data_IF_909010488357
#
_entry.id   IF_909010488357
#
_cell.length_a   1.000
_cell.length_b   1.000
_cell.length_c   1.000
_cell.angle_alpha   90.00
_cell.angle_beta   90.00
_cell.angle_gamma   90.00
#
_symmetry.space_group_name_H-M   'P 1'
#
loop_
_entity.id
_entity.type
_entity.pdbx_description
1 polymer ?
#
# COMPACT_ATOMS: atom_id res chain seq x y z
N UNK A 1 27.19 -10.60 -12.07
CA UNK A 1 26.17 -11.01 -11.43
C UNK A 1 24.96 -11.08 -13.04
N UNK A 2 24.82 -12.02 -13.71
CA UNK A 2 24.65 -12.19 -14.87
C UNK A 2 23.02 -12.74 -15.32
N UNK A 3 22.52 -13.19 -13.65
CA UNK A 3 21.87 -14.41 -14.35
C UNK A 3 20.34 -14.63 -13.45
N UNK A 4 20.43 -13.05 -12.20
CA UNK A 4 19.12 -13.41 -11.98
C UNK A 4 18.03 -12.30 -12.25
N UNK A 5 17.01 -12.61 -11.85
CA UNK A 5 15.48 -11.98 -12.28
C UNK A 5 14.75 -11.46 -11.37
N UNK A 6 14.13 -10.33 -11.24
CA UNK A 6 13.05 -9.64 -10.62
C UNK A 6 11.78 -9.64 -11.51
N UNK A 7 10.84 -10.34 -10.82
CA UNK A 7 9.34 -10.39 -11.80
C UNK A 7 8.96 -9.07 -10.76
N UNK A 8 7.99 -8.50 -11.12
CA UNK A 8 7.44 -7.55 -11.27
C UNK A 8 5.80 -7.41 -11.52
N UNK A 9 4.76 -8.20 -10.41
CA UNK A 9 3.62 -8.03 -10.49
C UNK A 9 3.19 -7.35 -10.20
N UNK A 10 2.01 -6.44 -10.92
CA UNK A 10 1.57 -5.40 -11.52
C UNK A 10 2.08 -3.74 -11.58
N UNK A 11 2.37 -3.13 -13.10
CA UNK A 11 2.31 -2.56 -13.50
C UNK A 11 2.03 -0.71 -13.03
N UNK A 12 1.56 -1.14 -11.59
CA UNK A 12 0.67 0.52 -10.99
C UNK A 12 1.62 1.47 -10.62
N UNK A 13 1.39 2.86 -10.40
CA UNK A 13 2.37 4.04 -10.04
C UNK A 13 3.58 3.22 -8.98
N UNK A 14 3.50 2.29 -7.90
CA UNK A 14 4.61 1.98 -7.14
C UNK A 14 5.48 1.04 -8.06
N UNK A 15 4.81 0.12 -8.66
CA UNK A 15 5.88 -1.27 -9.35
C UNK A 15 6.47 -0.41 -10.72
N UNK A 16 5.79 0.50 -11.14
CA UNK A 16 6.68 1.46 -12.13
C UNK A 16 7.88 1.80 -11.46
N UNK A 17 7.65 2.64 -10.27
CA UNK A 17 8.85 3.16 -9.52
C UNK A 17 9.91 2.96 -9.18
N UNK A 18 9.62 1.41 -8.78
CA UNK A 18 10.47 0.55 -8.16
C UNK A 18 10.96 0.27 -9.42
N UNK A 19 10.49 0.21 -10.15
CA UNK A 19 11.25 -0.98 -11.67
C UNK A 19 11.84 0.07 -12.22
N UNK A 20 11.63 1.38 -12.13
CA UNK A 20 12.76 2.62 -12.94
C UNK A 20 13.94 2.75 -11.96
N UNK A 21 13.69 3.13 -10.61
CA UNK A 21 14.89 3.21 -9.69
C UNK A 21 15.87 1.96 -9.45
N UNK A 22 15.53 0.53 -10.18
CA UNK A 22 16.40 -0.88 -9.97
C UNK A 22 17.34 -0.39 -11.20
N UNK A 23 16.24 -0.17 -12.35
CA UNK A 23 17.00 -0.37 -13.52
C UNK A 23 17.93 0.51 -13.88
N UNK A 24 18.10 2.16 -13.19
CA UNK A 24 18.59 2.97 -13.22
C UNK A 24 19.86 2.80 -12.20
N UNK A 25 19.60 2.18 -10.83
CA UNK A 25 21.21 1.83 -9.77
C UNK A 25 21.51 0.73 -10.52
N UNK A 26 20.91 -0.76 -11.02
CA UNK A 26 21.45 -2.08 -11.90
C UNK A 26 21.40 -2.07 -13.05
N UNK A 27 21.58 -1.71 -14.04
CA UNK A 27 21.53 -1.58 -15.12
C UNK A 27 21.73 -3.08 -16.03
N UNK A 28 22.57 -3.96 -15.55
CA UNK A 28 22.26 -5.58 -16.05
C UNK A 28 21.77 -6.42 -14.96
N UNK A 29 21.12 -6.04 -14.45
CA UNK A 29 19.51 -6.58 -13.19
C UNK A 29 18.21 -6.89 -14.82
N UNK A 30 18.29 -8.53 -14.56
CA UNK A 30 16.59 -8.69 -15.89
C UNK A 30 15.97 -8.14 -14.65
N UNK A 31 14.93 -6.85 -15.33
CA UNK A 31 13.49 -7.10 -14.49
C UNK A 31 12.42 -7.46 -15.32
N UNK A 32 11.17 -8.27 -15.09
CA UNK A 32 10.27 -8.69 -15.78
C UNK A 32 9.04 -8.26 -15.59
N UNK A 33 8.21 -7.48 -16.59
CA UNK A 33 7.02 -7.35 -16.17
C UNK A 33 5.63 -8.22 -16.22
N UNK A 34 4.82 -8.93 -15.26
CA UNK A 34 3.75 -9.83 -15.40
C UNK A 34 2.63 -9.33 -16.01
N UNK A 35 2.05 -9.43 -17.12
CA UNK A 35 0.99 -9.08 -17.32
C UNK A 35 0.02 -9.32 -17.35
N UNK A 36 -1.12 -9.44 -16.86
CA UNK A 36 -2.42 -10.33 -16.92
C UNK A 36 -2.98 -9.93 -18.16
N UNK A 37 -3.24 -8.89 -18.84
CA UNK A 37 -4.45 -7.97 -19.57
C UNK A 37 -3.14 -7.81 -20.83
N UNK A 38 -3.83 -8.50 -22.12
CA UNK A 38 -2.94 -7.99 -23.36
C UNK A 38 -3.10 -6.53 -23.78
N UNK A 39 -3.95 -5.65 -23.37
CA UNK A 39 -4.20 -4.26 -23.86
C UNK A 39 -3.42 -3.79 -23.07
N UNK A 40 -2.51 -4.41 -21.98
CA UNK A 40 -1.13 -3.47 -21.13
C UNK A 40 -0.03 -3.63 -22.27
N UNK A 41 0.30 -4.78 -22.53
CA UNK A 41 1.09 -5.11 -23.44
C UNK A 41 1.08 -4.24 -24.67
N UNK A 42 -0.07 -3.70 -25.30
CA UNK A 42 0.14 -3.31 -26.13
C UNK A 42 0.37 -1.87 -25.78
N UNK A 43 -0.52 -1.18 -24.77
CA UNK A 43 0.14 -0.21 -24.42
C UNK A 43 1.86 0.13 -23.64
N UNK A 44 2.23 -0.95 -23.58
CA UNK A 44 3.72 -0.82 -23.80
C UNK A 44 4.88 -0.66 -24.68
N UNK A 45 4.30 -1.31 -25.57
CA UNK A 45 4.85 -0.83 -27.01
C UNK A 45 5.05 0.62 -27.36
N UNK A 46 3.60 0.90 -27.12
CA UNK A 46 2.85 2.18 -27.78
C UNK A 46 3.64 3.49 -26.86
N UNK A 47 4.24 2.63 -25.36
CA UNK A 47 4.93 3.85 -24.83
C UNK A 47 6.54 4.02 -25.18
N UNK A 48 6.86 3.59 -26.09
CA UNK A 48 8.08 3.12 -26.70
C UNK A 48 8.98 2.15 -25.52
N UNK A 49 8.58 1.22 -24.94
CA UNK A 49 8.82 0.25 -24.07
C UNK A 49 9.97 1.02 -23.06
N UNK A 50 9.44 2.31 -22.77
CA UNK A 50 10.27 3.09 -21.68
C UNK A 50 9.38 3.41 -20.18
N UNK A 51 9.10 3.30 -19.51
CA UNK A 51 8.94 4.09 -18.07
C UNK A 51 9.22 5.53 -17.91
N UNK A 52 8.51 6.55 -18.55
CA UNK A 52 8.34 7.81 -18.19
C UNK A 52 8.52 8.34 -16.61
N UNK A 53 9.52 8.84 -15.89
CA UNK A 53 9.33 8.96 -14.34
C UNK A 53 9.67 10.85 -14.24
N UNK A 54 8.90 11.53 -13.54
CA UNK A 54 8.66 12.95 -13.07
C UNK A 54 9.02 12.81 -12.14
N UNK A 55 9.89 13.42 -11.70
CA UNK A 55 10.77 13.77 -9.80
C UNK A 55 11.21 15.37 -9.89
N UNK A 56 10.49 16.45 -9.12
CA UNK A 56 10.60 17.65 -8.63
C UNK A 56 10.55 18.39 -10.13
N UNK A 57 9.95 17.92 -11.28
CA UNK A 57 9.74 18.60 -12.50
C UNK A 57 10.49 17.90 -13.79
N UNK A 58 12.02 17.03 -13.08
CA UNK A 58 12.99 16.93 -13.87
C UNK A 58 12.20 15.38 -14.82
N UNK A 59 11.93 15.24 -16.14
CA UNK A 59 11.80 13.83 -16.64
C UNK A 59 12.96 13.11 -16.98
N UNK A 60 13.24 11.46 -16.65
CA UNK A 60 13.70 10.73 -16.76
C UNK A 60 13.17 9.50 -17.20
N UNK A 61 14.06 8.61 -18.03
CA UNK A 61 13.23 7.41 -19.00
C UNK A 61 14.13 5.62 -18.49
N UNK A 62 13.34 5.16 -17.96
CA UNK A 62 13.93 3.26 -18.75
C UNK A 62 13.56 2.61 -19.05
N UNK A 63 14.06 1.92 -19.56
CA UNK A 63 13.19 1.05 -20.98
C UNK A 63 14.12 -0.24 -20.59
N UNK A 64 14.24 -1.38 -21.47
CA UNK A 64 14.73 -2.63 -21.42
C UNK A 64 14.23 -3.51 -20.30
N UNK A 65 13.12 -3.27 -19.75
CA UNK A 65 12.57 -4.50 -19.58
C UNK A 65 11.86 -5.19 -20.50
N UNK A 66 11.62 -7.00 -19.86
CA UNK A 66 11.01 -8.01 -20.33
C UNK A 66 9.50 -7.96 -20.16
N UNK A 67 8.76 -8.39 -20.91
CA UNK A 67 7.48 -8.43 -20.70
C UNK A 67 6.87 -9.54 -20.42
N UNK A 68 6.15 -10.29 -19.81
CA UNK A 68 5.55 -11.74 -19.74
C UNK A 68 3.44 -11.26 -19.09
N UNK A 69 3.24 -11.91 -20.85
CA UNK A 69 1.89 -12.02 -20.32
C UNK A 69 1.42 -13.55 -19.29
N UNK A 70 0.41 -13.25 -18.43
CA UNK A 70 0.22 -14.45 -17.50
C UNK A 70 -1.25 -14.67 -17.52
N UNK A 71 -2.07 -15.69 -18.05
CA UNK A 71 -3.20 -16.04 -17.74
C UNK A 71 -4.14 -15.81 -17.22
N UNK A 72 -5.13 -14.63 -17.31
CA UNK A 72 -6.08 -14.70 -16.59
C UNK A 72 -7.34 -15.59 -16.53
N UNK A 73 -8.04 -16.54 -15.63
CA UNK A 73 -8.84 -16.98 -15.95
C UNK A 73 -10.68 -16.39 -16.95
N UNK A 74 -10.15 -14.79 -16.98
CA UNK A 74 -11.22 -14.25 -17.96
C UNK A 74 -10.66 -14.15 -19.63
N UNK A 75 -8.63 -14.37 -19.84
CA UNK A 75 -8.75 -14.24 -21.02
C UNK A 75 -7.98 -15.21 -21.93
N UNK A 76 -9.15 -16.53 -21.78
CA UNK A 76 -9.10 -18.43 -22.24
C UNK A 76 -8.97 -18.22 -23.64
N UNK A 77 -8.92 -17.00 -24.28
CA UNK A 77 -8.73 -17.20 -25.93
C UNK A 77 -7.05 -17.46 -26.51
N UNK A 78 -6.13 -17.16 -25.89
CA UNK A 78 -4.68 -17.15 -26.09
C UNK A 78 -4.16 -18.63 -25.79
N UNK A 79 -4.05 -19.70 -26.38
CA UNK A 79 -3.18 -21.00 -26.46
C UNK A 79 -1.84 -20.67 -25.85
N UNK A 80 -1.49 -19.67 -24.79
CA UNK A 80 -0.21 -19.24 -24.17
C UNK A 80 -0.03 -20.66 -23.40
N UNK A 81 1.10 -21.25 -23.45
CA UNK A 81 1.76 -22.56 -22.57
C UNK A 81 2.53 -21.51 -21.75
N UNK A 82 1.95 -21.38 -20.04
CA UNK A 82 2.82 -20.83 -19.13
C UNK A 82 4.30 -20.93 -18.85
N UNK A 83 5.51 -19.80 -18.88
CA UNK A 83 6.57 -20.58 -18.23
C UNK A 83 6.70 -21.37 -17.46
N UNK A 84 6.97 -22.30 -17.26
CA UNK A 84 6.85 -23.39 -15.53
C UNK A 84 8.31 -22.95 -15.35
N UNK A 85 9.22 -22.13 -15.63
CA UNK A 85 10.30 -21.82 -14.83
C UNK A 85 10.46 -21.28 -13.25
N UNK A 86 10.33 -21.55 -12.27
CA UNK A 86 10.44 -21.03 -10.98
C UNK A 86 10.50 -19.67 -10.73
N UNK A 87 9.87 -18.53 -9.82
CA UNK A 87 10.05 -17.25 -9.92
C UNK A 87 10.98 -16.83 -8.54
N UNK A 88 12.03 -16.77 -8.68
CA UNK A 88 12.76 -16.48 -7.49
C UNK A 88 12.05 -15.50 -6.55
N UNK A 89 12.01 -14.15 -7.21
CA UNK A 89 12.70 -13.47 -6.68
C UNK A 89 10.91 -12.58 -7.50
N UNK A 90 9.96 -11.96 -6.75
CA UNK A 90 8.86 -11.50 -6.89
C UNK A 90 8.51 -10.23 -6.10
N UNK A 91 8.04 -9.15 -6.75
CA UNK A 91 7.75 -7.78 -6.23
C UNK A 91 6.20 -8.12 -6.51
N UNK A 92 5.44 -7.56 -5.67
CA UNK A 92 3.77 -7.64 -6.05
C UNK A 92 3.72 -5.72 -5.78
N UNK A 93 2.86 -5.44 -6.69
CA UNK A 93 2.76 -4.04 -6.57
C UNK A 93 0.81 -3.85 -7.21
N UNK A 94 0.15 -5.09 -7.23
CA UNK A 94 -0.80 -4.71 -7.90
C UNK A 94 -2.25 -4.05 -6.75
N UNK A 95 -3.27 -3.65 -6.60
CA UNK A 95 -4.25 -3.28 -5.79
C UNK A 95 -4.71 -4.47 -4.86
N UNK A 96 -4.86 -4.54 -4.09
CA UNK A 96 -4.79 -5.29 -2.39
C UNK A 96 -6.23 -6.43 -3.14
N UNK A 97 -7.31 -5.82 -4.02
CA UNK A 97 -8.49 -6.65 -4.44
C UNK A 97 -8.00 -7.73 -5.34
N UNK A 98 -6.97 -7.82 -6.16
CA UNK A 98 -6.12 -8.09 -7.38
C UNK A 98 -5.15 -9.33 -6.89
N UNK A 99 -4.60 -9.43 -5.91
CA UNK A 99 -3.60 -10.17 -5.39
C UNK A 99 -3.59 -11.20 -5.15
N UNK A 100 -4.67 -12.05 -4.78
CA UNK A 100 -5.24 -13.28 -4.33
C UNK A 100 -5.06 -13.94 -5.63
N UNK A 101 -5.72 -13.31 -6.73
CA UNK A 101 -6.20 -14.22 -8.19
C UNK A 101 -4.55 -13.96 -8.58
N UNK A 102 -4.09 -12.79 -8.70
CA UNK A 102 -3.10 -12.78 -9.31
C UNK A 102 -1.84 -13.66 -9.06
N UNK A 103 -1.69 -13.88 -7.80
CA UNK A 103 -1.16 -14.71 -6.96
C UNK A 103 -0.90 -16.17 -7.61
N UNK A 104 -2.61 -16.45 -7.63
CA UNK A 104 -3.10 -18.02 -7.96
C UNK A 104 -2.67 -18.22 -9.00
N UNK A 105 -2.50 -17.69 -10.10
CA UNK A 105 -2.07 -17.72 -11.51
C UNK A 105 -0.67 -18.37 -11.60
N UNK A 106 0.29 -17.64 -10.29
CA UNK A 106 1.49 -17.87 -10.27
C UNK A 106 2.37 -18.88 -9.19
N UNK A 107 0.93 -19.31 -8.74
CA UNK A 107 1.32 -20.45 -7.32
C UNK A 107 2.17 -21.40 -7.68
N UNK A 108 1.96 -22.02 -9.52
CA UNK A 108 2.94 -23.36 -9.30
C UNK A 108 4.09 -23.03 -9.90
N UNK A 109 4.65 -21.51 -10.06
CA UNK A 109 5.77 -21.37 -10.12
C UNK A 109 6.68 -20.93 -8.42
N UNK A 110 5.83 -20.43 -7.68
CA UNK A 110 6.28 -19.46 -6.17
C UNK A 110 6.25 -21.21 -5.47
N UNK A 111 7.26 -20.77 -4.85
CA UNK A 111 7.34 -22.34 -3.68
C UNK A 111 8.57 -21.92 -2.59
N UNK A 112 8.93 -22.28 -1.61
CA UNK A 112 9.77 -22.04 -0.59
C UNK A 112 11.12 -21.44 -0.75
N UNK A 113 11.58 -21.93 -1.87
CA UNK A 113 12.59 -20.94 -2.96
C UNK A 113 12.50 -19.61 -3.22
N UNK A 114 11.13 -19.17 -3.07
CA UNK A 114 10.72 -17.95 -3.54
C UNK A 114 10.67 -16.99 -2.41
N UNK A 115 10.80 -15.81 -2.88
CA UNK A 115 10.50 -15.10 -1.76
C UNK A 115 9.80 -13.65 -3.01
N UNK A 116 8.59 -13.42 -1.97
CA UNK A 116 7.67 -12.36 -2.61
C UNK A 116 7.65 -11.35 -1.36
N UNK A 117 7.71 -9.62 -2.14
CA UNK A 117 7.99 -8.63 -1.47
C UNK A 117 6.85 -7.54 -1.75
N UNK A 118 5.87 -7.64 -0.33
CA UNK A 118 3.97 -6.86 -1.42
C UNK A 118 4.78 -5.55 -0.81
N UNK A 119 4.34 -4.57 -2.14
CA UNK A 119 4.25 -3.29 -1.70
C UNK A 119 2.87 -2.80 -1.69
N UNK A 120 1.66 -3.59 -1.91
CA UNK A 120 0.30 -2.71 -1.79
C UNK A 120 0.11 -2.16 -0.59
N UNK A 121 -1.04 -1.26 -0.21
CA UNK A 121 -1.38 -0.99 1.06
C UNK A 121 -2.41 -1.69 1.90
N UNK A 122 -2.48 -1.88 2.63
CA UNK A 122 -3.17 -2.95 3.83
C UNK A 122 -2.28 -3.73 4.40
N UNK A 123 -3.29 -5.10 4.64
CA UNK A 123 -2.53 -5.96 5.64
C UNK A 123 -2.74 -6.92 4.14
N UNK A 124 -1.75 -8.31 4.38
CA UNK A 124 -1.49 -9.57 3.90
C UNK A 124 -2.39 -10.59 3.68
N UNK A 125 -3.08 -10.87 5.19
CA UNK A 125 -3.35 -11.81 5.52
C UNK A 125 -4.28 -13.08 4.85
N UNK A 126 -5.08 -12.47 3.83
CA UNK A 126 -5.93 -13.13 2.77
C UNK A 126 -4.67 -14.23 1.67
N UNK A 127 -4.01 -13.80 1.53
CA UNK A 127 -2.57 -14.60 0.48
C UNK A 127 -2.26 -15.42 1.00
N UNK A 128 -1.58 -15.16 2.32
CA UNK A 128 -1.50 -16.65 3.37
C UNK A 128 -2.34 -17.63 3.41
N UNK A 129 -3.71 -17.08 4.01
CA UNK A 129 -4.55 -18.42 4.15
C UNK A 129 -5.19 -18.81 3.29
N UNK A 130 -5.07 -17.96 1.91
CA UNK A 130 -5.96 -19.07 0.76
C UNK A 130 -4.98 -19.05 -0.65
N UNK A 131 -3.90 -18.65 -0.74
CA UNK A 131 -2.98 -18.64 -1.93
C UNK A 131 -2.07 -19.99 -1.69
N UNK A 132 -0.74 -19.63 -0.30
CA UNK A 132 -0.47 -20.80 0.16
C UNK A 132 -0.25 -20.27 1.89
N UNK A 133 -1.10 -21.73 1.61
CA UNK A 133 -1.72 -22.03 3.19
C UNK A 133 -1.04 -23.32 3.72
N UNK A 134 -0.17 -23.62 2.39
CA UNK A 134 1.41 -24.78 3.41
C UNK A 134 2.11 -24.23 3.67
N UNK A 135 2.77 -23.91 5.02
CA UNK A 135 3.93 -22.97 5.41
C UNK A 135 5.13 -23.80 4.95
N UNK A 136 5.34 -25.17 4.65
CA UNK A 136 6.58 -25.47 4.28
C UNK A 136 6.94 -25.34 2.08
N UNK A 137 6.20 -25.59 1.68
CA UNK A 137 6.10 -25.11 0.72
C UNK A 137 6.00 -23.57 0.62
N UNK A 138 5.45 -22.45 1.62
CA UNK A 138 5.19 -21.30 0.56
C UNK A 138 6.75 -20.01 0.68
N UNK A 139 6.68 -19.35 -0.27
CA UNK A 139 7.38 -17.93 -0.05
C UNK A 139 7.69 -17.55 0.96
N UNK A 140 8.95 -16.78 1.49
CA UNK A 140 9.16 -16.07 2.20
C UNK A 140 8.55 -14.45 1.67
N UNK A 141 8.29 -14.48 2.94
CA UNK A 141 7.58 -12.85 2.63
C UNK A 141 8.59 -11.63 3.41
N UNK A 142 8.36 -10.63 2.21
CA UNK A 142 8.77 -8.92 2.79
C UNK A 142 7.90 -8.56 2.94
N UNK A 143 7.49 -7.51 3.69
CA UNK A 143 6.48 -5.63 2.99
C UNK A 143 7.33 -4.88 3.12
N UNK A 144 6.77 -4.08 1.59
CA UNK A 144 7.02 -2.75 1.94
C UNK A 144 5.99 -1.55 1.81
N UNK A 145 6.44 -0.73 2.71
CA UNK A 145 5.32 0.78 3.03
C UNK A 145 6.34 1.86 2.28
N UNK A 146 5.42 2.29 1.16
CA UNK A 146 5.89 3.73 0.79
C UNK A 146 5.80 4.64 1.18
N UNK A 147 6.71 5.96 1.90
CA UNK A 147 6.02 6.82 2.28
C UNK A 147 5.87 8.17 1.57
N UNK A 148 6.10 8.18 -0.01
CA UNK A 148 5.67 8.99 -0.68
C UNK A 148 4.92 9.12 -1.87
N UNK A 149 3.99 9.61 -2.35
CA UNK A 149 2.84 9.99 -3.50
C UNK A 149 3.50 10.09 -4.62
N UNK A 150 2.92 8.97 -4.91
CA UNK A 150 3.37 8.74 -6.38
C UNK A 150 2.29 8.09 -7.55
N UNK A 151 2.01 9.40 -8.43
CA UNK A 151 0.82 9.66 -9.20
C UNK A 151 1.20 8.97 -10.44
N UNK A 152 0.06 8.43 -11.30
CA UNK A 152 0.02 7.68 -12.56
C UNK A 152 -0.61 8.83 -13.83
N UNK A 153 0.37 10.18 -14.10
CA UNK A 153 -0.09 10.30 -15.57
C UNK A 153 -0.62 9.24 -16.80
N UNK A 154 0.13 8.84 -16.86
CA UNK A 154 -0.32 7.49 -18.32
C UNK A 154 0.07 6.48 -17.54
N UNK A 155 -0.50 5.09 -18.47
CA UNK A 155 0.03 4.25 -18.58
C UNK A 155 1.46 3.84 -18.96
N UNK A 156 2.75 3.32 -18.28
CA UNK A 156 4.02 3.48 -17.66
C UNK A 156 4.68 5.09 -17.86
N UNK A 157 3.11 5.53 -17.37
CA UNK A 157 4.10 7.36 -16.79
C UNK A 157 3.70 7.44 -15.66
N UNK A 158 4.87 7.89 -14.75
CA UNK A 158 4.84 8.32 -13.40
C UNK A 158 5.52 9.81 -13.51
N UNK A 159 4.79 10.64 -11.97
CA UNK A 159 5.05 11.50 -11.65
C UNK A 159 4.90 11.44 -9.95
N UNK A 160 5.97 11.35 -9.26
CA UNK A 160 6.29 11.32 -7.85
C UNK A 160 6.89 12.49 -7.02
N UNK A 161 6.53 12.94 -5.42
CA UNK A 161 6.64 13.53 -4.65
C UNK A 161 6.75 13.28 -3.12
N UNK A 162 7.07 14.18 -2.91
CA UNK A 162 7.32 14.28 -0.92
C UNK A 162 8.79 13.81 -0.63
N UNK A 163 9.09 13.70 0.63
CA UNK A 163 10.37 13.28 1.17
C UNK A 163 10.17 12.29 2.00
N UNK A 164 9.16 11.24 2.05
CA UNK A 164 9.03 9.91 2.17
C UNK A 164 9.80 8.56 1.45
N UNK A 165 10.75 7.78 2.38
CA UNK A 165 11.63 6.51 2.07
C UNK A 165 10.42 5.29 1.33
N UNK A 166 10.88 4.03 1.39
CA UNK A 166 10.71 2.88 1.24
C UNK A 166 11.14 2.06 2.34
N UNK A 167 10.01 1.81 3.42
CA UNK A 167 10.39 0.92 4.44
C UNK A 167 9.87 -0.63 4.22
N UNK A 168 10.81 -1.19 4.22
CA UNK A 168 10.79 -2.65 3.85
C UNK A 168 11.40 -3.55 5.09
N UNK A 169 10.80 -4.84 5.84
CA UNK A 169 10.92 -5.46 6.47
C UNK A 169 10.44 -6.95 5.98
N UNK A 170 10.90 -7.58 6.55
CA UNK A 170 10.17 -9.45 6.84
C UNK A 170 9.29 -9.65 7.10
N UNK A 171 8.20 -10.67 7.08
CA UNK A 171 6.61 -10.65 7.52
C UNK A 171 6.98 -11.64 8.19
N UNK A 172 6.66 -11.33 9.70
CA UNK A 172 6.42 -12.64 10.34
C UNK A 172 5.32 -13.24 10.63
N UNK A 173 5.41 -14.39 10.16
CA UNK A 173 4.00 -15.39 9.84
C UNK A 173 4.24 -16.47 11.05
N UNK A 174 4.84 -16.47 12.18
CA UNK A 174 5.08 -17.33 13.35
C UNK A 174 4.04 -16.69 13.91
N UNK A 175 3.36 -17.82 15.17
CA UNK A 175 2.83 -16.92 16.42
C UNK A 175 4.19 -16.91 17.13
N UNK A 176 4.04 -15.41 17.94
CA UNK A 176 5.26 -15.19 18.58
C UNK A 176 5.00 -15.79 19.51
N UNK A 177 6.32 -16.31 20.18
CA UNK A 177 6.11 -17.27 21.28
C UNK A 177 5.83 -16.44 22.73
N UNK A 178 5.19 -16.13 23.04
CA UNK A 178 5.07 -15.44 24.49
C UNK A 178 6.19 -15.47 25.51
N UNK A 179 6.68 -16.07 25.29
CA UNK A 179 7.99 -16.69 26.30
C UNK A 179 9.60 -15.86 25.83
N UNK A 180 9.42 -15.15 24.91
CA UNK A 180 11.01 -14.46 24.34
C UNK A 180 10.49 -13.39 24.52
N UNK A 181 10.87 -12.57 25.13
CA UNK A 181 10.15 -10.84 24.67
C UNK A 181 11.09 -10.09 23.79
N UNK A 182 12.38 -10.95 23.52
CA UNK A 182 13.14 -10.21 22.49
C UNK A 182 12.47 -9.80 20.85
N UNK A 183 13.10 -8.70 20.35
CA UNK A 183 12.07 -8.29 19.04
C UNK A 183 12.63 -10.21 18.21
N UNK A 184 11.56 -10.27 17.06
CA UNK A 184 11.54 -11.05 16.40
C UNK A 184 12.98 -10.89 14.99
N UNK A 185 13.62 -11.82 15.30
CA UNK A 185 15.10 -11.28 14.65
C UNK A 185 14.94 -11.43 12.88
N UNK A 186 15.19 -10.70 12.38
CA UNK A 186 14.87 -10.52 11.25
C UNK A 186 15.49 -11.46 10.20
N UNK A 187 15.17 -12.35 8.93
CA UNK A 187 16.02 -13.14 8.78
C UNK A 187 17.14 -12.27 7.59
N UNK A 188 18.26 -13.06 7.60
CA UNK A 188 19.03 -12.06 6.53
C UNK A 188 18.55 -11.62 5.19
N UNK A 189 18.43 -9.91 4.46
CA UNK A 189 17.57 -9.90 3.01
C UNK A 189 18.42 -10.73 2.18
N UNK A 190 17.67 -11.35 1.31
CA UNK A 190 17.99 -12.21 0.40
C UNK A 190 18.69 -10.95 -0.65
N UNK A 191 18.68 -11.36 -2.40
CA UNK A 191 19.62 -10.66 -3.29
C UNK A 191 18.45 -9.66 -3.79
N UNK A 192 16.99 -9.55 -3.57
CA UNK A 192 16.21 -9.14 -4.15
C UNK A 192 16.04 -7.64 -3.11
N UNK A 193 16.03 -8.23 -1.79
CA UNK A 193 16.07 -7.01 -0.76
C UNK A 193 17.46 -6.51 -0.69
N UNK A 194 18.51 -7.20 -0.50
CA UNK A 194 19.57 -6.03 -0.84
C UNK A 194 19.80 -5.20 -2.00
N UNK A 195 19.28 -5.69 -3.20
CA UNK A 195 19.39 -4.71 -4.63
C UNK A 195 18.52 -3.60 -4.06
N UNK A 196 17.24 -3.78 -3.61
CA UNK A 196 16.61 -2.75 -3.45
C UNK A 196 16.83 -1.86 -2.06
N UNK A 197 17.57 -2.46 -1.12
CA UNK A 197 18.19 -1.79 -0.18
C UNK A 197 19.38 -1.05 -0.73
N UNK A 198 20.18 -0.73 -1.60
CA UNK A 198 20.90 -0.62 -2.50
C UNK A 198 21.00 0.34 -3.52
N UNK A 199 19.20 0.87 -3.38
CA UNK A 199 18.86 1.79 -4.84
C UNK A 199 18.39 3.14 -4.07
N UNK A 200 19.76 4.18 -3.70
CA UNK A 200 19.55 4.86 -3.26
C UNK A 200 18.43 5.98 -3.63
N UNK A 201 17.43 6.35 -4.76
CA UNK A 201 16.94 6.71 -5.19
C UNK A 201 15.22 6.52 -4.79
N UNK A 202 15.54 5.42 -3.74
CA UNK A 202 14.36 4.84 -2.98
C UNK A 202 14.19 5.27 -1.71
N UNK A 203 15.15 5.73 -1.39
CA UNK A 203 15.58 5.93 0.02
C UNK A 203 15.07 4.71 1.18
N UNK A 204 15.83 3.41 0.84
CA UNK A 204 15.46 2.37 1.44
C UNK A 204 15.57 2.42 2.82
N UNK A 205 14.62 1.87 3.50
CA UNK A 205 15.00 1.60 5.15
C UNK A 205 14.45 0.26 5.56
N UNK A 206 15.63 -0.36 5.97
CA UNK A 206 14.83 -1.65 6.81
C UNK A 206 14.44 -2.12 8.08
N UNK A 207 13.84 -2.35 8.14
CA UNK A 207 12.70 -2.53 9.22
C UNK A 207 12.72 -4.12 9.99
N UNK A 208 12.89 -4.23 11.49
CA UNK A 208 12.14 -5.50 11.91
C UNK A 208 11.03 -5.87 11.63
N UNK A 209 10.61 -7.18 11.87
CA UNK A 209 9.37 -7.59 11.55
C UNK A 209 8.49 -7.26 12.31
N UNK A 210 8.65 -6.10 13.52
CA UNK A 210 7.83 -5.79 13.75
C UNK A 210 7.38 -4.56 14.04
N UNK A 211 8.56 -3.65 13.45
CA UNK A 211 8.29 -2.14 13.15
C UNK A 211 7.48 -2.12 11.36
N UNK A 212 7.88 -3.14 11.17
CA UNK A 212 7.24 -3.23 9.70
C UNK A 212 5.51 -3.48 9.46
N UNK A 213 5.65 -4.20 10.35
CA UNK A 213 3.82 -4.31 10.63
C UNK A 213 3.49 -2.84 10.80
N UNK A 214 3.92 -2.15 12.15
CA UNK A 214 3.34 -0.93 12.56
C UNK A 214 3.38 -0.41 12.02
N UNK A 215 4.26 -0.16 10.94
CA UNK A 215 4.34 0.98 9.83
C UNK A 215 3.35 0.57 8.67
N UNK A 216 2.97 -0.20 8.33
CA UNK A 216 1.35 -0.74 7.62
C UNK A 216 0.63 -1.04 8.18
N UNK A 217 0.17 -1.05 9.50
CA UNK A 217 -1.05 -0.29 10.32
C UNK A 217 -1.16 1.13 10.50
N UNK A 218 0.29 1.60 10.21
CA UNK A 218 -0.22 3.24 10.56
C UNK A 218 -0.88 3.69 9.40
N UNK A 219 0.23 3.21 7.89
CA UNK A 219 -0.07 3.71 6.79
C UNK A 219 -1.88 3.19 7.06
N UNK A 220 -2.42 2.08 7.37
CA UNK A 220 -3.96 1.56 6.93
C UNK A 220 -4.78 3.05 7.92
N UNK A 221 -4.01 2.81 8.99
CA UNK A 221 -5.07 4.12 10.12
C UNK A 221 -5.09 5.77 9.16
N UNK A 222 -3.94 6.14 8.54
CA UNK A 222 -3.94 7.14 7.77
C UNK A 222 -4.55 7.24 6.66
N UNK A 223 -4.43 5.84 5.75
CA UNK A 223 -5.28 6.20 4.87
C UNK A 223 -6.78 6.00 4.87
N UNK A 224 -7.29 5.29 6.21
CA UNK A 224 -8.64 5.19 6.29
C UNK A 224 -9.44 6.47 6.79
N UNK A 225 -8.57 7.39 7.55
CA UNK A 225 -9.11 8.54 7.90
C UNK A 225 -9.41 9.62 6.71
N UNK A 226 -8.41 9.05 5.50
CA UNK A 226 -8.47 10.46 4.88
C UNK A 226 -8.96 9.80 3.29
N UNK A 227 -8.62 8.54 3.13
CA UNK A 227 -9.03 8.23 1.05
C UNK A 227 -10.67 8.25 0.88
N UNK A 228 -11.24 7.93 1.93
CA UNK A 228 -12.81 7.81 2.29
C UNK A 228 -13.81 9.21 2.09
N UNK A 229 -12.83 9.79 3.17
CA UNK A 229 -13.31 11.49 3.07
C UNK A 229 -13.12 12.53 1.86
N UNK A 230 -12.06 11.96 1.24
CA UNK A 230 -11.74 13.07 -0.10
C UNK A 230 -12.28 12.25 -1.44
N UNK A 231 -13.17 10.91 -0.87
CA UNK A 231 -13.82 9.91 -1.87
C UNK A 231 -15.38 11.03 -2.13
N UNK A 232 -16.02 10.81 -0.26
CA UNK A 232 -17.17 10.81 -0.97
C UNK A 232 -17.30 13.04 -0.69
N UNK A 233 -16.27 13.48 -0.55
CA UNK A 233 -16.71 14.93 -0.63
C UNK A 233 -15.92 15.28 -2.32
N UNK A 234 -15.69 14.30 -2.74
CA UNK A 234 -14.87 14.57 -4.01
C UNK A 234 -13.99 15.84 -4.32
N UNK A 235 -12.84 16.19 -2.92
CA UNK A 235 -11.65 16.57 -2.60
C UNK A 235 -10.53 16.85 -2.42
N UNK A 236 -9.66 18.01 -2.95
CA UNK A 236 -8.33 17.25 -2.94
C UNK A 236 -8.06 17.15 -1.08
N UNK A 237 -6.68 16.49 -0.90
CA UNK A 237 -6.44 16.50 0.38
C UNK A 237 -6.23 17.69 1.77
N UNK A 238 -5.98 19.03 1.12
CA UNK A 238 -5.84 19.91 1.95
C UNK A 238 -7.49 20.51 2.06
N UNK A 239 -8.17 20.20 0.87
CA UNK A 239 -9.73 21.02 1.52
C UNK A 239 -10.63 20.04 2.73
N UNK A 240 -9.81 18.50 3.09
CA UNK A 240 -10.07 18.35 4.91
C UNK A 240 -9.82 19.47 5.55
N UNK A 241 -8.47 19.90 5.73
CA UNK A 241 -8.00 20.48 6.39
C UNK A 241 -8.64 22.02 7.01
N UNK A 242 -9.08 22.48 5.77
CA UNK A 242 -9.41 24.06 5.32
C UNK A 242 -11.23 24.12 5.72
N UNK A 243 -11.59 22.79 5.67
CA UNK A 243 -13.20 22.83 6.49
C UNK A 243 -13.27 22.21 7.54
N UNK A 244 -14.09 23.15 8.54
CA UNK A 244 -14.36 22.29 10.05
C UNK A 244 -14.49 21.45 10.10
N UNK A 245 -16.15 20.90 9.43
CA UNK A 245 -16.81 19.78 9.84
C UNK A 245 -15.99 18.17 8.67
N UNK A 246 -15.08 18.97 7.84
CA UNK A 246 -14.48 17.84 7.55
C UNK A 246 -13.32 17.32 8.53
N UNK A 247 -12.49 18.63 8.96
CA UNK A 247 -11.32 18.13 9.83
C UNK A 247 -11.76 17.39 11.16
N UNK A 248 -12.99 17.81 11.92
CA UNK A 248 -13.52 17.40 13.07
C UNK A 248 -13.88 15.73 12.05
N UNK A 249 -14.31 15.19 11.04
CA UNK A 249 -14.79 13.86 11.01
C UNK A 249 -13.75 13.25 10.26
N UNK A 250 -12.93 13.64 9.62
CA UNK A 250 -11.21 13.25 9.69
C UNK A 250 -10.64 12.57 10.99
N UNK A 251 -10.82 13.82 12.19
CA UNK A 251 -10.37 13.38 13.53
C UNK A 251 -11.45 12.17 14.04
N UNK A 252 -12.45 12.37 13.54
CA UNK A 252 -13.51 11.08 14.46
C UNK A 252 -13.40 9.73 13.73
N UNK A 253 -12.51 9.86 12.44
CA UNK A 253 -12.10 8.55 11.94
C UNK A 253 -10.84 7.94 12.32
N UNK A 254 -10.13 9.16 12.82
CA UNK A 254 -8.79 8.41 12.83
C UNK A 254 -8.53 8.41 14.58
N UNK A 255 -9.82 8.39 15.58
CA UNK A 255 -9.92 7.78 16.73
C UNK A 255 -10.65 6.62 16.89
N UNK A 256 -11.74 6.28 15.89
CA UNK A 256 -11.94 5.16 15.93
C UNK A 256 -10.72 4.24 15.55
N UNK A 257 -10.51 4.35 14.14
CA UNK A 257 -9.17 3.70 13.96
C UNK A 257 -7.76 3.10 14.55
N UNK A 258 -7.50 4.39 15.42
CA UNK A 258 -6.26 4.25 16.01
C UNK A 258 -6.48 3.52 17.40
N UNK A 259 -7.81 3.56 17.93
CA UNK A 259 -8.11 2.80 19.31
C UNK A 259 -8.72 1.23 18.46
N UNK A 260 -8.80 0.67 17.56
CA UNK A 260 -8.41 -0.40 16.86
C UNK A 260 -7.02 -1.11 16.53
N UNK A 261 -5.97 0.04 16.38
CA UNK A 261 -5.26 -0.37 15.89
C UNK A 261 -4.27 -0.80 16.87
N UNK A 262 -4.22 -0.36 18.22
CA UNK A 262 -4.00 -0.31 19.66
C UNK A 262 -3.83 -1.45 20.10
N UNK A 263 -5.17 -1.82 20.39
CA UNK A 263 -5.54 -3.35 20.15
C UNK A 263 -4.53 -4.41 19.18
N UNK A 264 -4.62 -4.44 17.67
CA UNK A 264 -3.90 -5.16 17.41
C UNK A 264 -2.85 -5.48 17.39
N UNK A 265 -2.06 -3.89 18.10
CA UNK A 265 -0.88 -4.29 18.53
C UNK A 265 -0.48 -4.76 19.81
N UNK A 266 -1.67 -4.25 20.51
CA UNK A 266 -1.43 -5.09 22.24
C UNK A 266 -1.13 -6.54 21.92
N UNK A 267 -2.75 -7.20 20.68
CA UNK A 267 -2.88 -8.36 20.96
C UNK A 267 -1.49 -9.33 20.28
N UNK A 268 -1.07 -8.61 18.78
CA UNK A 268 -0.17 -8.98 18.36
C UNK A 268 1.67 -8.83 18.56
N UNK A 269 1.52 -7.57 19.23
CA UNK A 269 2.78 -6.94 19.41
C UNK A 269 3.00 -6.17 20.75
N UNK A 270 3.11 -7.34 22.09
CA UNK A 270 3.14 -6.80 22.98
C UNK A 270 4.55 -6.17 23.79
N UNK A 271 5.35 -6.34 23.23
CA UNK A 271 6.96 -5.98 23.48
C UNK A 271 7.09 -4.40 22.96
N UNK A 272 6.37 -4.39 21.86
CA UNK A 272 6.78 -3.62 20.96
C UNK A 272 5.63 -2.03 20.57
N UNK A 273 4.55 -2.48 21.61
CA UNK A 273 3.43 -1.78 22.28
C UNK A 273 3.66 -0.04 22.21
N UNK A 274 5.12 0.04 23.51
CA UNK A 274 5.66 1.66 22.94
C UNK A 274 6.19 2.69 21.43
N UNK A 275 6.54 1.53 20.63
CA UNK A 275 6.34 2.51 18.78
C UNK A 275 5.07 2.55 18.53
N UNK A 276 4.26 2.46 19.14
CA UNK A 276 2.94 2.92 18.91
C UNK A 276 2.03 4.49 19.27
N UNK A 277 2.90 5.48 19.17
CA UNK A 277 2.44 6.66 19.94
C UNK A 277 1.35 7.89 18.85
N UNK A 278 0.44 7.83 19.46
CA UNK A 278 -0.94 8.26 18.86
C UNK A 278 -1.04 9.64 18.20
N UNK A 279 -0.24 11.10 18.95
CA UNK A 279 0.14 11.29 18.71
C UNK A 279 0.97 11.92 17.35
N UNK A 280 1.88 10.81 16.90
CA UNK A 280 2.82 10.49 16.21
C UNK A 280 2.05 10.41 14.86
N UNK A 281 1.03 9.03 15.12
CA UNK A 281 0.21 8.69 14.16
C UNK A 281 -0.86 9.88 13.59
N UNK A 282 -0.97 10.29 14.34
CA UNK A 282 -2.22 12.03 13.90
C UNK A 282 -1.42 13.18 13.56
N UNK A 283 -0.31 13.39 13.79
CA UNK A 283 0.57 14.03 13.04
C UNK A 283 0.84 13.79 11.54
N UNK A 284 0.86 12.04 11.23
CA UNK A 284 1.01 11.75 10.03
C UNK A 284 -0.09 11.91 9.04
N UNK A 285 -0.84 11.97 9.53
CA UNK A 285 -2.22 11.99 8.87
C UNK A 285 -2.37 13.27 8.56
N UNK A 286 -2.36 14.62 9.09
CA UNK A 286 -2.05 15.97 8.85
C UNK A 286 -0.93 16.31 7.70
N UNK A 287 0.38 15.67 8.50
CA UNK A 287 1.22 16.14 7.36
C UNK A 287 1.07 15.21 6.02
N UNK A 288 0.32 14.14 5.73
CA UNK A 288 -0.22 13.63 4.65
C UNK A 288 -1.21 14.54 3.57
N UNK A 289 -1.58 15.08 4.65
CA UNK A 289 -2.93 16.10 4.01
C UNK A 289 -2.46 17.34 3.31
N UNK A 290 -1.39 17.85 4.38
CA UNK A 290 -0.88 19.03 4.29
C UNK A 290 0.23 18.85 2.78
N UNK A 291 1.36 17.96 2.87
CA UNK A 291 2.18 17.50 1.54
C UNK A 291 1.36 17.91 0.29
N UNK A 292 0.31 16.87 0.63
CA UNK A 292 -1.04 16.84 -0.64
C UNK A 292 -1.86 17.46 -0.22
N UNK A 293 -1.62 19.04 -0.75
CA UNK A 293 -2.97 19.58 -0.37
C UNK A 293 -3.54 19.64 -1.60
N UNK A 294 -2.35 20.16 -2.74
CA UNK A 294 -2.86 19.95 -4.28
C UNK A 294 -3.64 18.62 -4.84
N UNK A 295 -3.18 17.04 -4.47
CA UNK A 295 -3.37 15.79 -5.12
C UNK A 295 -4.85 15.54 -4.19
N UNK A 296 -5.18 14.50 -5.35
CA UNK A 296 -6.43 13.89 -5.01
C UNK A 296 -5.27 12.17 -4.62
N UNK A 297 -6.72 11.73 -3.58
CA UNK A 297 -6.14 10.73 -2.62
C UNK A 297 -6.24 9.07 -3.97
N UNK A 298 -5.34 8.14 -3.70
CA UNK A 298 -5.68 7.27 -4.58
C UNK A 298 -7.37 7.05 -4.87
N UNK A 299 -8.02 6.93 -3.76
CA UNK A 299 -9.19 6.08 -3.85
C UNK A 299 -10.19 7.26 -4.76
N UNK A 300 -9.86 8.52 -4.95
CA UNK A 300 -10.82 9.30 -5.58
C UNK A 300 -10.32 9.22 -6.90
N UNK A 301 -8.85 9.47 -6.78
CA UNK A 301 -8.92 9.12 -8.21
C UNK A 301 -9.47 7.92 -8.96
N UNK A 302 -9.27 6.30 -8.30
CA UNK A 302 -9.94 5.46 -8.25
C UNK A 302 -11.67 5.38 -8.87
N UNK A 303 -12.20 6.35 -7.82
CA UNK A 303 -14.15 6.52 -7.74
C UNK A 303 -14.22 7.64 -9.26
N UNK A 304 -13.68 8.73 -9.11
CA UNK A 304 -13.64 9.84 -10.73
C UNK A 304 -13.42 8.58 -12.00
N UNK A 305 -12.61 7.81 -12.01
CA UNK A 305 -12.13 7.15 -12.88
C UNK A 305 -13.22 5.30 -12.87
N UNK A 306 -14.33 5.66 -12.13
CA UNK A 306 -15.24 4.47 -12.44
C UNK A 306 -14.45 3.09 -12.09
N UNK A 307 -13.50 3.10 -11.53
CA UNK A 307 -12.78 1.94 -11.28
C UNK A 307 -12.95 1.44 -9.29
N UNK A 308 -12.55 0.07 -9.46
CA UNK A 308 -12.74 -0.51 -8.16
C UNK A 308 -11.60 0.28 -7.24
N UNK A 309 -12.30 0.57 -5.57
CA UNK A 309 -11.43 0.98 -4.97
C UNK A 309 -10.73 -0.10 -3.54
N UNK A 310 -9.90 0.89 -2.62
CA UNK A 310 -8.98 -0.20 -1.77
C UNK A 310 -10.28 -0.13 -0.59
N UNK A 311 -11.35 0.16 -0.52
CA UNK A 311 -12.58 0.89 0.52
C UNK A 311 -12.35 -0.54 2.11
N UNK A 312 -12.51 -1.84 1.11
CA UNK A 312 -13.04 -3.03 1.66
C UNK A 312 -11.14 -3.70 2.73
N UNK A 313 -10.55 -3.05 2.01
CA UNK A 313 -8.94 -3.44 2.30
C UNK A 313 -8.16 -2.76 3.77
N UNK A 314 -9.05 -1.38 3.07
CA UNK A 314 -8.38 -0.22 4.38
C UNK A 314 -9.52 -0.03 5.70
N UNK A 315 -10.65 0.47 5.01
CA UNK A 315 -11.40 0.46 5.90
C UNK A 315 -12.16 -0.64 6.45
N UNK A 316 -12.51 -1.77 5.71
CA UNK A 316 -13.45 -3.19 5.70
C UNK A 316 -12.40 -3.77 6.56
N UNK A 317 -10.98 -3.95 5.97
CA UNK A 317 -10.16 -4.76 7.53
C UNK A 317 -10.06 -3.99 8.54
N UNK A 318 -10.26 -2.82 9.00
CA UNK A 318 -10.12 -2.28 10.49
C UNK A 318 -11.56 -2.80 11.01
N UNK A 319 -12.88 -2.46 10.12
CA UNK A 319 -14.66 -3.00 10.65
C UNK A 319 -14.29 -4.62 10.98
N UNK A 320 -13.36 -5.27 10.20
CA UNK A 320 -13.33 -7.09 10.35
C UNK A 320 -12.59 -7.13 11.99
N UNK A 321 -11.03 -6.34 12.05
CA UNK A 321 -10.67 -6.33 13.34
C UNK A 321 -11.12 -5.86 14.88
N UNK A 322 -12.06 -4.71 14.16
CA UNK A 322 -13.37 -3.77 15.53
C UNK A 322 -14.21 -5.27 15.55
N UNK A 323 -14.58 -6.08 14.74
CA UNK A 323 -15.49 -6.75 15.25
C UNK A 323 -15.28 -7.60 15.80
N UNK A 324 -14.08 -8.66 15.66
CA UNK A 324 -13.11 -9.49 16.41
C UNK A 324 -12.85 -9.10 17.97
N UNK A 325 -12.26 -8.00 17.67
CA UNK A 325 -11.39 -7.22 19.21
C UNK A 325 -12.81 -6.84 19.98
N UNK A 326 -14.01 -6.37 19.67
CA UNK A 326 -15.09 -6.04 20.08
C UNK A 326 -15.09 -4.36 20.44
N UNK A 327 -14.27 -3.92 19.37
CA UNK A 327 -14.03 -2.28 19.24
C UNK A 327 -14.86 -1.52 18.56
N UNK A 328 -15.79 -0.22 19.02
CA UNK A 328 -17.15 0.13 17.97
C UNK A 328 -16.20 0.85 16.88
N UNK A 329 -16.86 0.89 15.56
CA UNK A 329 -16.31 1.33 14.13
C UNK A 329 -17.36 1.87 13.23
N UNK A 330 -18.73 2.77 14.00
CA UNK A 330 -19.63 2.87 13.39
C UNK A 330 -19.38 3.75 11.90
N UNK A 331 -18.39 4.90 12.67
CA UNK A 331 -18.08 5.95 11.53
C UNK A 331 -17.19 5.15 10.21
N UNK A 332 -16.60 4.57 10.53
CA UNK A 332 -16.52 3.83 9.12
C UNK A 332 -16.93 2.71 8.96
N UNK A 333 -17.90 2.29 9.46
CA UNK A 333 -18.66 1.07 8.26
C UNK A 333 -20.07 2.74 7.71
N UNK A 334 -20.26 3.06 8.14
CA UNK A 334 -20.68 4.07 7.24
C UNK A 334 -20.43 4.78 5.94
N UNK A 335 -18.73 5.61 6.40
CA UNK A 335 -18.06 5.98 5.03
C UNK A 335 -17.81 4.94 4.24
N UNK A 336 -17.29 3.34 4.56
CA UNK A 336 -17.38 2.30 3.76
C UNK A 336 -18.71 1.87 2.67
N UNK A 337 -19.99 2.29 3.76
CA UNK A 337 -20.98 2.56 2.64
C UNK A 337 -21.29 3.25 1.51
N UNK A 338 -21.03 4.79 1.59
CA UNK A 338 -21.03 5.80 1.10
C UNK A 338 -19.91 5.76 -0.16
N UNK A 339 -18.70 5.13 0.12
CA UNK A 339 -18.05 5.06 -0.58
C UNK A 339 -18.18 4.01 -1.86
N UNK A 340 -18.82 2.87 -1.39
CA UNK A 340 -19.43 1.83 -2.27
C UNK A 340 -20.48 2.26 -3.10
N UNK A 341 -21.41 2.66 -2.54
CA UNK A 341 -22.20 3.62 -3.01
C UNK A 341 -22.15 4.64 -4.38
N UNK A 342 -21.04 5.30 -4.10
CA UNK A 342 -20.10 5.73 -5.06
C UNK A 342 -21.13 7.13 -4.48
N UNK A 343 -21.75 7.39 -3.62
CA UNK A 343 -22.47 8.67 -2.56
C UNK A 343 -21.65 9.87 -2.83
N UNK A 344 -22.20 11.14 -3.31
CA UNK A 344 -21.30 12.74 -2.75
C UNK A 344 -22.06 13.01 -1.82
N UNK A 345 -21.60 13.49 -0.73
CA UNK A 345 -21.77 13.76 0.40
C UNK A 345 -21.44 15.06 0.70
N UNK A 346 -22.74 15.99 1.15
CA UNK A 346 -22.49 17.21 1.32
C UNK A 346 -22.29 17.94 2.86
N UNK A 347 -21.89 19.37 3.50
CA UNK A 347 -20.91 19.20 4.76
C UNK A 347 -21.95 19.63 5.55
N UNK A 348 -22.85 19.93 5.03
CA UNK A 348 -24.37 20.05 5.91
C UNK A 348 -24.56 18.81 6.66
N UNK A 349 -24.57 17.79 5.74
CA UNK A 349 -25.10 16.68 6.80
C UNK A 349 -24.16 15.92 7.33
N UNK A 350 -23.03 16.35 7.86
CA UNK A 350 -22.04 16.12 8.79
C UNK A 350 -22.50 15.78 9.60
N UNK A 351 -22.90 16.42 10.57
CA UNK A 351 -23.85 16.46 12.08
C UNK A 351 -24.87 16.02 11.92
N UNK A 352 -25.70 15.99 11.39
CA UNK A 352 -27.03 14.83 11.32
C UNK A 352 -26.74 13.21 11.17
N UNK A 353 -25.43 13.03 10.27
CA UNK A 353 -25.04 11.53 9.69
C UNK A 353 -23.94 11.51 10.47
N UNK A 354 -23.28 11.77 11.30
CA UNK A 354 -21.81 11.21 12.52
C UNK A 354 -22.04 11.91 13.52
N UNK A 355 -22.40 11.53 14.91
CA UNK A 355 -22.44 11.94 16.22
C UNK A 355 -20.73 12.93 16.12
N UNK A 356 -20.61 13.67 15.70
CA UNK A 356 -18.88 14.02 16.01
C UNK A 356 -19.52 15.56 16.73
N UNK A 357 -18.47 15.39 18.00
CA UNK A 357 -18.44 16.62 19.03
C UNK A 357 -18.60 18.01 18.65
N UNK A 358 -19.67 18.88 18.90
CA UNK A 358 -19.77 20.24 18.55
C UNK A 358 -18.88 20.89 18.69
N UNK A 359 -18.56 21.07 19.97
CA UNK A 359 -16.86 21.97 20.32
C UNK A 359 -15.40 21.29 20.27
N UNK A 360 -14.88 22.61 19.75
CA UNK A 360 -13.40 22.93 20.15
C UNK A 360 -13.35 23.89 20.51
N UNK A 361 -13.18 24.19 21.79
CA UNK A 361 -12.68 25.50 22.32
C UNK A 361 -11.69 25.30 21.71
N UNK A 362 -11.17 26.83 21.17
CA UNK A 362 -9.90 27.49 20.87
C UNK A 362 -9.10 26.94 21.95
N UNK A 363 -8.09 26.36 21.26
CA UNK A 363 -6.75 25.97 22.52
C UNK A 363 -5.67 25.81 21.45
N UNK A 364 -5.39 26.92 21.15
CA UNK A 364 -3.47 26.82 20.97
C UNK A 364 -3.24 28.28 20.17
N UNK A 365 -3.35 29.13 20.73
CA UNK A 365 -2.65 30.43 20.31
C UNK A 365 -1.47 30.17 20.45
N UNK A 366 -0.04 29.84 20.04
CA UNK A 366 1.01 30.16 20.46
C UNK A 366 1.71 31.21 20.35
N UNK A 367 1.52 31.98 21.99
CA UNK A 367 1.89 33.43 22.54
C UNK A 367 3.05 32.81 21.30
N UNK A 368 3.78 33.91 21.09
CA UNK A 368 5.46 34.66 20.80
C UNK A 368 5.44 35.70 22.05
N UNK A 369 6.54 35.12 23.05
CA UNK A 369 8.04 35.63 23.50
C UNK A 369 8.72 34.11 23.62
#
# INVERSE_FOLDING_TARGET
MNNYRIFILGVGSLGQLVAHALRKEHPGLRITFLLHRSEIASQWYASGEAIRCVTNGRIDHSGDFDIELISSPATRQVVYTPPKSPIKFLLVATKTYATSEALSSLKHRLGSSSTICFMQNGVMDEVTSSVFSDAKSRPSYWAAVCGRSVNRTSLFSIAHSGSGGIEFGAVSLAPKNLLNPDLTPSPPPDLMIRLLLATPALQPVLMTPDHIKIAQLRKVVVNASINPLTAIFRCKLGQLLDNPLRFRLMRALFEEAQAIAREIISEALPYSASAWQEENVWLSVKTVAENGRANQSSMLQDVMAGRQTEIDYINGYLISQARRLGVCCNKHKIVTGMVKSLRVFEDDEVLSTFAVRKDFAKGNSVDNS
#
